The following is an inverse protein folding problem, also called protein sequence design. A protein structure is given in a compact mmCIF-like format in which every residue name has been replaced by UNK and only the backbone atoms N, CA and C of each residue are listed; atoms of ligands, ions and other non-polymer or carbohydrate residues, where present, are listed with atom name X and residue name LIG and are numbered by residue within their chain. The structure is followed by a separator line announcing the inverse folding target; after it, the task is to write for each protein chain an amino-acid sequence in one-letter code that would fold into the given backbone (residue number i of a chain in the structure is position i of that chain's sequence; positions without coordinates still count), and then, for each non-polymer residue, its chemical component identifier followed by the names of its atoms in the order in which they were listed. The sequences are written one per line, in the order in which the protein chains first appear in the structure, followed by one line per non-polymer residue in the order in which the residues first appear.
data_IF_148929094038
#
_entry.id   IF_148929094038
#
_cell.length_a   1.000
_cell.length_b   1.000
_cell.length_c   1.000
_cell.angle_alpha   90.00
_cell.angle_beta   90.00
_cell.angle_gamma   90.00
#
_symmetry.space_group_name_H-M   'P 1'
#
loop_
_entity.id
_entity.type
_entity.pdbx_description
1 polymer ?
#
# COMPACT_ATOMS: atom_id res chain seq x y z
N UNK A 1 4.44 -21.58 4.70
CA UNK A 1 5.36 -20.84 4.53
C UNK A 1 5.30 -19.90 2.98
N UNK A 2 5.03 -18.09 3.34
CA UNK A 2 4.55 -17.42 2.47
C UNK A 2 5.63 -16.67 1.71
N UNK A 3 6.01 -16.60 0.47
CA UNK A 3 6.97 -15.96 -0.48
C UNK A 3 7.09 -14.81 -0.11
N UNK A 4 8.04 -13.58 0.35
CA UNK A 4 8.50 -12.46 0.04
C UNK A 4 9.14 -12.38 -1.13
N UNK A 5 8.32 -11.43 -1.92
CA UNK A 5 8.55 -10.67 -3.25
C UNK A 5 9.36 -9.58 -3.09
N UNK A 6 10.74 -9.22 -3.63
CA UNK A 6 11.55 -8.42 -3.51
C UNK A 6 12.18 -7.69 -5.00
N UNK A 7 11.54 -6.73 -5.33
CA UNK A 7 12.16 -6.01 -6.29
C UNK A 7 12.60 -4.62 -6.05
N UNK A 8 13.80 -4.63 -6.61
CA UNK A 8 14.59 -3.79 -7.35
C UNK A 8 14.61 -2.53 -8.12
N UNK A 9 14.69 -1.10 -7.40
CA UNK A 9 14.19 -0.57 -8.10
C UNK A 9 15.33 -0.67 -9.85
N UNK A 10 14.26 -0.27 -10.93
CA UNK A 10 15.12 0.17 -12.11
C UNK A 10 16.36 1.64 -11.65
N UNK A 11 17.48 1.62 -12.33
CA UNK A 11 18.01 3.00 -11.99
C UNK A 11 17.30 4.00 -12.95
N UNK A 12 16.74 3.58 -13.51
CA UNK A 12 15.39 4.58 -14.46
C UNK A 12 14.83 4.79 -14.09
N UNK A 13 14.94 6.01 -12.81
CA UNK A 13 13.59 5.74 -11.61
C UNK A 13 13.31 6.95 -11.46
N UNK A 14 11.87 7.22 -11.72
CA UNK A 14 11.00 8.30 -11.14
C UNK A 14 9.25 8.17 -11.60
N UNK A 15 8.81 7.34 -13.14
CA UNK A 15 7.75 7.98 -13.68
C UNK A 15 7.34 6.71 -13.93
N UNK A 16 7.68 5.10 -14.12
CA UNK A 16 6.62 3.88 -14.17
C UNK A 16 5.74 3.64 -13.14
N UNK A 17 5.39 4.05 -11.82
CA UNK A 17 4.66 3.85 -11.34
C UNK A 17 3.45 4.76 -11.20
N UNK A 18 3.50 6.27 -11.51
CA UNK A 18 2.38 6.97 -12.12
C UNK A 18 1.74 6.73 -13.62
N UNK A 19 2.12 5.93 -14.02
CA UNK A 19 2.00 5.32 -15.54
C UNK A 19 1.63 3.59 -15.33
N UNK A 20 1.94 2.77 -14.43
CA UNK A 20 1.74 1.90 -14.06
C UNK A 20 0.04 1.94 -13.71
N UNK A 21 -0.40 2.55 -12.62
CA UNK A 21 -1.60 2.95 -11.92
C UNK A 21 -2.54 3.25 -13.32
N UNK A 22 -2.24 4.48 -14.13
CA UNK A 22 -3.11 4.56 -15.47
C UNK A 22 -4.02 4.01 -16.19
N UNK A 23 -3.75 2.29 -16.48
CA UNK A 23 -4.53 1.00 -16.50
C UNK A 23 -4.99 -0.05 -15.53
N UNK A 24 -4.23 0.26 -14.72
CA UNK A 24 -4.56 -1.51 -13.51
C UNK A 24 -5.57 -0.74 -12.67
N UNK A 25 -6.96 -1.30 -13.30
CA UNK A 25 -8.19 -1.03 -12.79
C UNK A 25 -7.98 -1.94 -11.07
N UNK A 26 -8.68 -1.65 -10.15
CA UNK A 26 -8.45 -1.78 -9.11
C UNK A 26 -9.26 -2.85 -8.68
N UNK A 27 -8.60 -4.20 -8.15
CA UNK A 27 -9.58 -5.47 -7.41
C UNK A 27 -10.46 -6.08 -7.66
N UNK A 28 -10.68 -4.81 -5.75
CA UNK A 28 -11.80 -4.32 -5.08
C UNK A 28 -12.40 -3.42 -5.57
N UNK A 29 -13.56 -3.10 -5.45
CA UNK A 29 -14.52 -1.80 -5.70
C UNK A 29 -15.50 -2.03 -4.30
N UNK A 30 -15.81 -0.95 -4.46
CA UNK A 30 -16.76 -0.45 -3.01
C UNK A 30 -18.19 0.90 -3.28
N UNK A 31 -18.97 0.71 -2.89
CA UNK A 31 -19.83 2.41 -3.13
C UNK A 31 -19.52 2.94 -1.81
N UNK A 32 -18.87 3.90 -2.23
CA UNK A 32 -18.19 4.80 -0.94
C UNK A 32 -19.07 6.33 -1.08
N UNK A 33 -19.66 6.31 0.05
CA UNK A 33 -19.52 6.14 1.09
C UNK A 33 -20.66 4.69 1.56
N UNK A 34 -19.88 3.68 2.00
CA UNK A 34 -20.57 2.54 2.34
C UNK A 34 -21.83 2.87 3.69
N UNK A 35 -22.23 2.01 3.06
CA UNK A 35 -23.91 2.08 4.02
C UNK A 35 -23.72 0.92 4.79
N UNK A 36 -23.81 -0.30 4.66
CA UNK A 36 -23.00 -1.57 5.62
C UNK A 36 -21.41 -1.40 5.64
N UNK A 37 -21.15 -0.84 7.39
CA UNK A 37 -19.83 -0.66 7.08
C UNK A 37 -20.01 -1.30 9.04
N UNK A 38 -18.28 -1.92 9.30
CA UNK A 38 -17.75 -1.67 10.61
C UNK A 38 -18.27 -0.22 11.61
N UNK A 39 -17.98 0.05 12.56
CA UNK A 39 -17.71 1.32 13.58
C UNK A 39 -16.26 2.12 12.84
N UNK A 40 -16.11 3.02 12.23
CA UNK A 40 -15.25 3.86 12.02
C UNK A 40 -14.04 4.33 12.86
N UNK A 41 -12.75 3.80 12.92
CA UNK A 41 -11.73 3.93 13.97
C UNK A 41 -10.84 5.10 12.77
N UNK A 42 -9.96 5.61 13.95
CA UNK A 42 -8.97 6.41 13.59
C UNK A 42 -7.76 5.61 13.70
N UNK A 43 -6.60 5.95 12.65
CA UNK A 43 -5.80 5.14 12.56
C UNK A 43 -4.94 5.53 13.77
N UNK A 44 -4.56 7.01 14.37
CA UNK A 44 -3.72 7.59 15.55
C UNK A 44 -4.69 8.97 15.44
N UNK A 45 -4.63 9.41 16.93
CA UNK A 45 -5.35 10.63 17.35
C UNK A 45 -4.54 12.17 16.61
N UNK A 46 -4.01 11.93 15.62
CA UNK A 46 -3.18 12.74 15.31
C UNK A 46 -3.84 12.39 13.24
N UNK A 47 -3.81 11.57 12.91
CA UNK A 47 -3.80 11.25 11.78
C UNK A 47 -5.10 11.78 11.12
N UNK A 48 -5.24 12.35 9.99
CA UNK A 48 -6.58 12.30 9.32
C UNK A 48 -7.18 11.20 8.24
N UNK A 49 -6.72 9.95 8.87
CA UNK A 49 -6.92 8.25 8.37
C UNK A 49 -8.03 7.31 9.40
N UNK A 50 -8.53 7.54 8.61
CA UNK A 50 -9.95 6.43 9.14
C UNK A 50 -9.95 5.03 8.24
N UNK A 51 -10.09 4.05 9.86
CA UNK A 51 -10.28 2.55 9.31
C UNK A 51 -11.70 2.34 9.45
N UNK A 52 -11.64 1.36 8.60
CA UNK A 52 -13.02 0.50 9.10
C UNK A 52 -13.17 -0.74 7.66
N UNK A 53 -14.26 -1.66 8.62
CA UNK A 53 -14.49 -2.67 7.68
C UNK A 53 -15.64 -2.71 6.44
N UNK A 54 -15.76 -3.52 5.46
CA UNK A 54 -17.12 -3.26 4.97
C UNK A 54 -17.30 -4.28 3.59
N UNK A 55 -18.06 -4.50 3.33
CA UNK A 55 -18.06 -6.29 1.96
C UNK A 55 -18.07 -5.25 0.76
N UNK A 56 -17.17 -5.76 -0.09
CA UNK A 56 -16.94 -4.72 -1.46
C UNK A 56 -16.30 -5.89 -2.40
N UNK A 57 -17.37 -5.57 -3.33
CA UNK A 57 -17.24 -6.53 -4.82
C UNK A 57 -15.77 -6.46 -5.35
N UNK A 58 -15.70 -8.31 -5.28
CA UNK A 58 -14.32 -8.34 -6.56
C UNK A 58 -14.53 -8.47 -7.33
N UNK A 59 -13.41 -8.55 -8.50
CA UNK A 59 -13.94 -8.65 -9.89
C UNK A 59 -14.32 -10.37 -10.55
N UNK A 60 -15.29 -10.11 -11.05
CA UNK A 60 -15.41 -11.66 -11.70
C UNK A 60 -14.41 -12.46 -12.23
N UNK A 61 -13.30 -12.25 -12.95
CA UNK A 61 -12.17 -12.29 -13.30
C UNK A 61 -11.63 -13.37 -12.33
N UNK A 62 -11.69 -12.91 -10.81
CA UNK A 62 -11.33 -13.91 -9.93
C UNK A 62 -12.32 -15.02 -9.62
N UNK A 63 -13.57 -15.54 -9.87
CA UNK A 63 -14.13 -16.21 -10.14
C UNK A 63 -13.71 -17.54 -9.76
N UNK A 64 -13.54 -18.40 -10.79
CA UNK A 64 -12.82 -19.52 -10.69
C UNK A 64 -11.78 -19.35 -9.85
N UNK A 65 -10.92 -18.78 -9.42
CA UNK A 65 -9.73 -18.88 -8.09
C UNK A 65 -11.09 -19.09 -6.97
N UNK A 66 -11.60 -17.99 -6.99
CA UNK A 66 -12.20 -18.33 -5.62
C UNK A 66 -12.90 -19.32 -5.54
N UNK A 67 -13.60 -20.26 -6.54
CA UNK A 67 -14.25 -21.40 -6.37
C UNK A 67 -13.41 -22.50 -5.95
N UNK A 68 -12.03 -22.16 -6.49
CA UNK A 68 -11.31 -23.41 -6.37
C UNK A 68 -10.83 -23.65 -4.76
N UNK A 69 -10.53 -22.30 -3.89
CA UNK A 69 -10.10 -22.06 -2.57
C UNK A 69 -10.91 -22.92 -1.92
N UNK A 70 -10.25 -23.58 -0.80
CA UNK A 70 -11.14 -24.46 0.05
C UNK A 70 -11.84 -23.36 1.37
N UNK A 71 -10.76 -22.34 1.65
CA UNK A 71 -11.21 -21.83 3.01
C UNK A 71 -10.52 -20.02 2.45
N UNK A 72 -12.11 -19.51 1.94
CA UNK A 72 -12.31 -18.04 2.15
C UNK A 72 -13.27 -17.20 2.50
N UNK A 73 -12.78 -16.45 2.88
CA UNK A 73 -14.20 -15.31 3.62
C UNK A 73 -15.19 -14.89 2.27
N UNK A 74 -15.31 -15.61 0.72
CA UNK A 74 -15.60 -14.59 -0.25
C UNK A 74 -16.89 -15.12 -0.08
N UNK A 75 -18.27 -14.71 -0.32
CA UNK A 75 -19.41 -15.06 -0.76
C UNK A 75 -19.80 -14.67 -1.97
N UNK A 76 -20.03 -15.83 -2.75
CA UNK A 76 -19.93 -15.84 -4.27
C UNK A 76 -22.19 -15.87 -4.17
N UNK A 77 -22.72 -15.31 -4.73
CA UNK A 77 -24.28 -14.83 -5.18
C UNK A 77 -23.94 -14.25 -6.56
N UNK A 78 -24.90 -15.20 -7.44
CA UNK A 78 -25.01 -14.68 -8.73
C UNK A 78 -23.85 -14.34 -9.69
N UNK A 79 -22.99 -15.46 -9.84
CA UNK A 79 -21.42 -14.31 -10.57
C UNK A 79 -21.09 -13.72 -9.87
N UNK A 80 -21.67 -12.68 -9.09
CA UNK A 80 -20.84 -11.64 -7.97
C UNK A 80 -20.01 -12.00 -6.90
N UNK A 81 -19.12 -11.76 -6.80
CA UNK A 81 -17.90 -12.42 -5.04
C UNK A 81 -17.93 -10.79 -4.41
N UNK A 82 -18.54 -11.43 -3.44
CA UNK A 82 -18.44 -10.61 -2.40
C UNK A 82 -17.25 -10.48 -0.94
N UNK A 83 -16.95 -9.89 -0.80
CA UNK A 83 -15.18 -10.00 0.20
C UNK A 83 -15.51 -8.96 1.31
N UNK A 84 -15.21 -9.07 2.60
CA UNK A 84 -14.95 -8.27 3.53
C UNK A 84 -13.67 -7.47 3.56
N UNK A 85 -13.66 -6.51 3.51
CA UNK A 85 -12.41 -5.56 3.12
C UNK A 85 -11.96 -4.53 3.96
N UNK A 86 -10.61 -4.28 4.32
CA UNK A 86 -9.95 -3.11 5.28
C UNK A 86 -10.00 -1.82 4.70
N UNK A 87 -10.81 -1.08 4.76
CA UNK A 87 -11.09 0.34 3.75
C UNK A 87 -10.34 1.24 4.75
N UNK A 88 -9.20 1.82 3.67
CA UNK A 88 -8.34 3.34 4.81
C UNK A 88 -8.91 4.42 3.92
N UNK A 89 -9.36 5.73 4.52
CA UNK A 89 -10.38 6.63 3.75
C UNK A 89 -9.19 7.94 4.78
N UNK A 90 -9.33 8.87 3.61
CA UNK A 90 -9.25 10.73 4.50
C UNK A 90 -10.42 11.02 4.93
N UNK A 91 -10.00 11.55 6.26
CA UNK A 91 -11.44 11.94 7.02
C UNK A 91 -12.37 13.08 6.40
N UNK A 92 -11.44 13.87 6.11
CA UNK A 92 -11.83 15.41 5.74
C UNK A 92 -12.13 15.27 4.45
N UNK A 93 -11.65 14.62 3.33
CA UNK A 93 -12.33 14.92 2.12
C UNK A 93 -13.04 13.44 1.74
N UNK A 94 -13.12 12.80 2.21
CA UNK A 94 -13.98 11.43 1.58
C UNK A 94 -13.44 10.38 1.20
N UNK A 95 -11.82 10.68 1.05
CA UNK A 95 -11.14 10.09 -0.10
C UNK A 95 -10.63 8.80 0.01
N UNK A 96 -11.44 7.77 -0.47
CA UNK A 96 -10.94 6.16 -0.64
C UNK A 96 -9.50 6.45 -0.86
N UNK A 97 -8.42 6.03 0.17
CA UNK A 97 -7.41 5.52 -0.19
C UNK A 97 -6.50 4.40 -0.74
N UNK A 98 -6.93 3.31 0.20
CA UNK A 98 -6.90 2.01 -0.25
C UNK A 98 -7.73 1.26 0.08
N UNK A 99 -7.72 -0.06 0.08
CA UNK A 99 -8.67 -1.08 -0.20
C UNK A 99 -7.63 -2.83 0.20
N UNK A 100 -7.64 -3.12 1.12
CA UNK A 100 -7.18 -4.44 1.77
C UNK A 100 -8.46 -5.72 1.83
N UNK A 101 -8.21 -6.73 1.13
CA UNK A 101 -9.18 -7.98 1.79
C UNK A 101 -8.76 -8.95 2.72
N UNK A 102 -9.16 -9.31 3.51
CA UNK A 102 -9.16 -9.69 4.43
C UNK A 102 -7.63 -11.00 4.33
N UNK A 103 -7.40 -11.26 3.23
CA UNK A 103 -6.01 -12.06 3.07
C UNK A 103 -4.55 -11.30 2.75
N UNK A 104 -4.89 -10.31 2.66
CA UNK A 104 -3.59 -8.96 2.28
C UNK A 104 -3.63 -8.34 3.89
N UNK A 105 -4.84 -8.72 4.47
CA UNK A 105 -4.33 -8.00 5.61
C UNK A 105 -3.44 -9.23 6.61
N UNK A 106 -3.89 -9.97 6.73
CA UNK A 106 -2.64 -11.42 7.03
C UNK A 106 -1.86 -11.70 6.87
N UNK A 107 -1.51 -10.75 5.67
CA UNK A 107 -0.18 -11.03 4.75
C UNK A 107 0.47 -9.69 4.84
N UNK A 108 0.20 -8.59 5.29
CA UNK A 108 0.45 -7.50 6.14
C UNK A 108 1.18 -7.65 7.46
N UNK A 109 0.39 -8.07 8.29
CA UNK A 109 0.33 -8.59 9.81
C UNK A 109 1.58 -9.55 9.94
N UNK A 110 2.03 -10.54 8.60
CA UNK A 110 3.49 -11.13 8.51
C UNK A 110 4.68 -10.15 8.22
N UNK A 111 4.05 -9.42 7.17
CA UNK A 111 5.22 -8.33 7.06
C UNK A 111 5.36 -7.52 7.71
N UNK A 112 4.59 -7.24 8.51
CA UNK A 112 4.98 -5.88 10.17
C UNK A 112 6.45 -5.97 10.30
N UNK A 113 6.90 -6.99 11.16
CA UNK A 113 8.35 -6.91 11.71
C UNK A 113 9.26 -6.37 10.66
N UNK A 114 9.40 -7.24 9.11
CA UNK A 114 10.45 -7.12 8.20
C UNK A 114 9.93 -5.14 7.77
N UNK A 115 8.54 -4.89 7.49
CA UNK A 115 8.48 -3.32 7.72
C UNK A 115 9.22 -2.39 8.35
N UNK A 116 9.34 -2.53 9.86
CA UNK A 116 9.69 -1.96 11.07
C UNK A 116 11.56 -2.11 10.69
N UNK A 117 12.07 -3.31 10.55
CA UNK A 117 13.31 -3.28 10.25
C UNK A 117 13.82 -2.52 9.02
N UNK A 118 13.06 -2.38 8.03
CA UNK A 118 13.21 -1.16 6.97
C UNK A 118 12.93 0.01 7.21
N UNK A 119 12.22 0.55 8.31
CA UNK A 119 12.22 1.59 8.95
C UNK A 119 13.66 2.58 9.72
N UNK A 120 13.92 1.13 10.49
CA UNK A 120 15.38 1.63 10.76
C UNK A 120 16.52 1.45 9.81
N UNK A 121 16.45 0.75 9.24
CA UNK A 121 17.33 0.91 8.20
C UNK A 121 17.50 2.69 7.14
N UNK A 122 16.13 2.73 6.92
CA UNK A 122 15.65 3.87 6.38
C UNK A 122 16.35 5.23 7.38
N UNK A 123 15.94 5.09 8.80
CA UNK A 123 16.69 5.93 9.67
C UNK A 123 18.00 5.66 9.58
N UNK A 124 18.58 4.97 9.98
CA UNK A 124 20.42 4.74 9.62
C UNK A 124 21.14 5.49 8.78
N UNK A 125 20.58 5.09 7.55
CA UNK A 125 20.96 5.51 5.84
C UNK A 125 20.16 7.19 5.99
N UNK A 126 19.53 7.63 6.64
CA UNK A 126 19.56 9.09 6.64
C UNK A 126 20.31 10.03 7.62
N UNK A 127 20.84 8.83 9.18
CA UNK A 127 21.85 9.65 9.82
C UNK A 127 23.07 10.10 9.29
N UNK A 128 23.45 8.91 8.79
CA UNK A 128 24.65 8.71 7.55
C UNK A 128 25.28 9.49 6.49
N UNK A 129 24.10 10.26 5.97
CA UNK A 129 23.84 10.77 4.63
C UNK A 129 23.72 12.58 5.39
N UNK A 130 23.01 12.46 6.49
CA UNK A 130 23.49 13.65 7.34
C UNK A 130 24.86 13.99 7.61
N UNK A 131 25.34 13.10 8.51
CA UNK A 131 27.03 12.97 9.12
C UNK A 131 27.23 13.39 7.63
N UNK A 132 27.52 12.53 6.39
CA UNK A 132 28.35 12.90 5.16
C UNK A 132 28.26 13.73 4.66
N UNK A 133 26.89 14.75 4.73
CA UNK A 133 26.39 15.59 3.97
C UNK A 133 27.19 17.30 4.87
N UNK A 134 27.58 16.96 6.01
CA UNK A 134 27.69 17.88 6.91
C UNK A 134 29.85 17.86 6.12
N UNK A 135 30.03 16.77 6.42
CA UNK A 135 31.49 17.17 5.58
C UNK A 135 31.70 17.68 4.21
N UNK A 136 30.47 17.67 3.53
CA UNK A 136 29.97 18.70 1.82
C UNK A 136 29.84 19.84 2.43
N UNK A 137 30.42 20.50 3.21
CA UNK A 137 30.32 21.62 3.58
C UNK A 137 30.98 22.40 2.18
N UNK A 138 29.87 23.02 1.39
CA UNK A 138 30.44 24.11 0.26
C UNK A 138 31.77 24.15 -0.19
N UNK A 139 32.43 23.23 -0.50
CA UNK A 139 33.27 23.51 -1.45
C UNK A 139 32.75 23.85 -2.98
N UNK A 140 33.12 25.25 -3.27
CA UNK A 140 32.63 25.63 -4.54
C UNK A 140 33.61 25.01 -5.46
N UNK A 141 32.81 24.04 -6.58
CA UNK A 141 33.73 23.46 -7.32
C UNK A 141 34.51 24.75 -8.18
N UNK A 142 35.51 24.70 -7.77
CA UNK A 142 36.48 25.25 -8.65
C UNK A 142 36.68 24.68 -10.03
N UNK A 143 36.13 25.40 -10.62
CA UNK A 143 35.84 25.67 -12.27
C UNK A 143 37.41 25.26 -13.00
N UNK A 144 37.95 23.94 -13.45
CA UNK A 144 38.98 23.91 -13.79
C UNK A 144 38.96 23.75 -15.52
N UNK A 145 39.35 25.03 -16.03
CA UNK A 145 39.86 25.30 -17.32
C UNK A 145 40.68 23.71 -17.69
N UNK A 146 39.54 23.19 -18.46
CA UNK A 146 40.39 22.01 -19.22
C UNK A 146 41.37 22.63 -20.50
N UNK A 147 42.78 22.79 -20.08
CA UNK A 147 44.00 22.63 -21.12
C UNK A 147 43.75 21.50 -21.66
#
# INVERSE_FOLDING_TARGET
MFNIFIRNFSKKAGWSWIKNRRGRKKILSISYPPKDRSNIIKLSDDSDKLIFICNGKLRNNFLSTVKNMKETKCIIKNNNITTPCLVISKAKCHTLLELFTYDEILHLEKLSPHILKLFEEAEKGFEENKQNCILRKHEALKFRLIK
#
